data_IF_064255099511
#
_entry.id   IF_064255099511
#
_cell.length_a   1.000
_cell.length_b   1.000
_cell.length_c   1.000
_cell.angle_alpha   90.00
_cell.angle_beta   90.00
_cell.angle_gamma   90.00
#
_symmetry.space_group_name_H-M   'P 1'
#
loop_
_entity.id
_entity.type
_entity.pdbx_description
1 polymer ?
#
# COMPACT_ATOMS: atom_id res chain seq x y z
N UNK A 1 11.60 -8.96 -30.39
CA UNK A 1 10.77 -9.89 -29.97
C UNK A 1 11.24 -11.65 -30.38
N UNK A 2 11.19 -12.13 -29.09
CA UNK A 2 11.85 -13.58 -28.75
C UNK A 2 11.36 -14.60 -29.26
N UNK A 3 11.85 -15.57 -28.53
CA UNK A 3 11.06 -16.95 -28.61
C UNK A 3 9.93 -16.70 -27.67
N UNK A 4 8.61 -17.56 -27.88
CA UNK A 4 7.23 -17.77 -26.89
C UNK A 4 7.74 -18.48 -25.88
N UNK A 5 8.17 -19.18 -26.06
CA UNK A 5 8.83 -20.35 -24.55
C UNK A 5 8.09 -21.19 -24.34
N UNK A 6 7.81 -21.15 -22.68
CA UNK A 6 7.13 -22.66 -22.86
C UNK A 6 5.65 -22.09 -22.15
N UNK A 7 4.91 -23.08 -22.50
CA UNK A 7 3.50 -22.54 -22.24
C UNK A 7 2.35 -23.33 -21.11
N UNK A 8 1.97 -22.61 -20.38
CA UNK A 8 1.34 -23.36 -19.45
C UNK A 8 -0.34 -24.24 -20.06
N UNK A 9 -0.97 -25.24 -19.43
CA UNK A 9 -2.16 -25.84 -19.67
C UNK A 9 -3.17 -25.15 -18.74
N UNK A 10 -4.25 -25.20 -19.31
CA UNK A 10 -5.07 -25.15 -18.48
C UNK A 10 -5.22 -25.36 -17.03
N UNK A 11 -4.80 -26.82 -16.64
CA UNK A 11 -4.77 -26.57 -15.42
C UNK A 11 -3.33 -26.19 -14.63
N UNK A 12 -2.43 -25.39 -15.17
CA UNK A 12 -1.50 -24.48 -14.49
C UNK A 12 -0.17 -25.23 -14.90
N UNK A 13 -0.20 -26.65 -14.90
CA UNK A 13 1.54 -27.39 -15.84
C UNK A 13 1.79 -27.06 -17.19
N UNK A 14 2.94 -26.71 -16.80
CA UNK A 14 3.83 -26.23 -18.35
C UNK A 14 3.60 -27.28 -19.21
N UNK A 15 3.27 -27.16 -20.16
CA UNK A 15 4.19 -28.18 -21.44
C UNK A 15 5.09 -28.12 -21.38
N UNK A 16 5.95 -29.18 -21.50
CA UNK A 16 7.23 -29.62 -22.14
C UNK A 16 7.89 -29.01 -23.14
N UNK A 17 7.13 -29.29 -24.07
CA UNK A 17 7.73 -28.46 -25.78
C UNK A 17 7.83 -26.87 -24.99
N UNK A 18 8.62 -26.73 -25.48
CA UNK A 18 8.85 -25.57 -25.39
C UNK A 18 8.56 -24.49 -27.24
N UNK A 19 8.09 -23.29 -27.34
CA UNK A 19 7.55 -22.72 -28.98
C UNK A 19 8.99 -22.02 -29.03
N UNK A 20 9.73 -22.30 -29.93
CA UNK A 20 11.34 -21.41 -30.06
C UNK A 20 10.50 -20.40 -31.27
N UNK A 21 10.02 -20.72 -32.10
CA UNK A 21 9.62 -19.92 -33.17
C UNK A 21 8.81 -18.28 -32.51
N UNK A 22 8.45 -16.83 -33.15
CA UNK A 22 8.28 -15.95 -32.52
C UNK A 22 6.80 -15.72 -33.79
N UNK A 23 5.86 -14.80 -33.45
CA UNK A 23 4.71 -14.79 -34.30
C UNK A 23 5.10 -14.42 -35.75
N UNK A 24 6.47 -13.12 -35.59
CA UNK A 24 6.89 -13.19 -37.11
C UNK A 24 7.51 -13.55 -37.64
N UNK A 25 8.62 -14.95 -37.52
CA UNK A 25 8.74 -15.63 -38.47
C UNK A 25 7.43 -16.85 -38.78
N UNK A 26 7.05 -17.04 -37.65
CA UNK A 26 5.39 -17.89 -38.26
C UNK A 26 5.82 -19.27 -37.20
N UNK A 27 4.65 -19.87 -36.67
CA UNK A 27 4.57 -21.16 -35.83
C UNK A 27 4.14 -22.34 -36.78
N UNK A 28 4.94 -23.35 -36.67
CA UNK A 28 4.62 -24.60 -37.18
C UNK A 28 3.10 -24.80 -36.56
N UNK A 29 2.78 -25.99 -37.27
CA UNK A 29 1.24 -26.50 -36.68
C UNK A 29 1.40 -26.70 -34.93
N UNK A 30 1.84 -27.86 -34.69
CA UNK A 30 2.54 -28.24 -33.18
C UNK A 30 2.52 -26.86 -32.52
N UNK A 31 3.06 -26.17 -32.67
CA UNK A 31 3.33 -24.96 -31.73
C UNK A 31 2.17 -23.65 -31.98
N UNK A 32 1.46 -23.91 -32.69
CA UNK A 32 0.27 -23.51 -33.07
C UNK A 32 -0.81 -23.73 -32.22
N UNK A 33 -0.81 -25.07 -32.47
CA UNK A 33 -2.03 -25.32 -31.38
C UNK A 33 -1.77 -25.36 -30.09
N UNK A 34 -0.11 -25.63 -29.43
CA UNK A 34 0.25 -25.32 -27.94
C UNK A 34 -0.33 -24.04 -27.60
N UNK A 35 0.34 -22.87 -28.35
CA UNK A 35 -0.23 -21.41 -28.27
C UNK A 35 -1.55 -21.15 -28.33
N UNK A 36 -2.44 -22.26 -29.19
CA UNK A 36 -3.69 -21.35 -28.99
C UNK A 36 -4.69 -21.86 -27.22
N UNK A 37 -4.06 -22.89 -26.93
CA UNK A 37 -4.16 -23.42 -25.35
C UNK A 37 -3.87 -22.38 -24.57
N UNK A 38 -2.24 -21.85 -24.49
CA UNK A 38 -2.58 -20.43 -23.86
C UNK A 38 -3.11 -19.39 -23.58
N UNK A 39 -3.62 -19.14 -25.42
CA UNK A 39 -4.71 -17.98 -25.47
C UNK A 39 -6.08 -18.47 -24.30
N UNK A 40 -6.64 -19.53 -25.04
CA UNK A 40 -8.05 -20.06 -24.10
C UNK A 40 -7.83 -19.71 -22.42
N UNK A 41 -6.81 -19.88 -22.31
CA UNK A 41 -6.08 -20.91 -20.39
C UNK A 41 -6.56 -18.58 -20.03
N UNK A 42 -5.18 -18.31 -21.03
CA UNK A 42 -5.92 -16.34 -20.57
C UNK A 42 -6.80 -15.73 -20.76
N UNK A 43 -8.00 -15.54 -21.94
CA UNK A 43 -9.25 -15.74 -21.59
C UNK A 43 -10.09 -16.05 -20.28
N UNK A 44 -10.48 -17.71 -20.23
CA UNK A 44 -10.71 -18.23 -18.83
C UNK A 44 -10.15 -17.26 -17.72
N UNK A 45 -8.67 -17.07 -17.40
CA UNK A 45 -8.56 -16.84 -16.10
C UNK A 45 -8.71 -15.39 -16.28
N UNK A 46 -8.71 -14.03 -17.50
CA UNK A 46 -9.29 -13.32 -17.00
C UNK A 46 -10.57 -13.23 -16.89
N UNK A 47 -11.74 -13.55 -17.55
CA UNK A 47 -13.22 -13.92 -16.84
C UNK A 47 -12.98 -14.03 -15.35
N UNK A 48 -12.49 -15.28 -15.12
CA UNK A 48 -12.38 -15.60 -13.14
C UNK A 48 -12.03 -14.60 -12.39
N UNK A 49 -10.64 -13.55 -12.84
CA UNK A 49 -10.14 -12.93 -11.96
C UNK A 49 -10.88 -11.93 -11.63
N UNK A 50 -11.98 -11.54 -13.03
CA UNK A 50 -12.89 -10.09 -13.16
C UNK A 50 -13.77 -10.26 -11.81
N UNK A 51 -14.27 -11.51 -11.59
CA UNK A 51 -15.38 -11.70 -10.65
C UNK A 51 -14.63 -11.76 -9.19
N UNK A 52 -13.43 -12.47 -9.13
CA UNK A 52 -12.45 -12.24 -7.22
C UNK A 52 -12.45 -10.55 -7.39
N UNK A 53 -11.70 -9.58 -8.97
CA UNK A 53 -11.87 -8.64 -8.33
C UNK A 53 -13.41 -7.82 -8.22
N UNK A 54 -14.54 -7.83 -8.19
CA UNK A 54 -15.32 -7.75 -8.38
C UNK A 54 -16.18 -7.63 -6.45
N UNK A 55 -15.74 -8.60 -6.72
CA UNK A 55 -16.19 -9.32 -5.16
C UNK A 55 -15.48 -8.41 -4.22
N UNK A 56 -14.16 -8.89 -4.43
CA UNK A 56 -12.90 -7.56 -3.25
C UNK A 56 -13.66 -6.61 -3.37
N UNK A 57 -13.77 -5.34 -4.28
CA UNK A 57 -14.16 -4.85 -4.94
C UNK A 57 -15.57 -4.05 -3.53
N UNK A 58 -16.29 -5.06 -4.16
CA UNK A 58 -17.65 -4.78 -3.11
C UNK A 58 -17.46 -4.86 -1.68
N UNK A 59 -16.63 -5.72 -1.12
CA UNK A 59 -16.48 -5.91 0.17
C UNK A 59 -15.68 -4.58 0.90
N UNK A 60 -15.01 -4.27 0.40
CA UNK A 60 -13.93 -3.02 0.58
C UNK A 60 -14.67 -1.85 0.35
N UNK A 61 -15.63 -1.31 -0.66
CA UNK A 61 -16.97 -0.68 -0.40
C UNK A 61 -17.83 -0.41 0.68
N UNK A 62 -18.40 -1.82 1.08
CA UNK A 62 -19.41 -1.82 1.90
C UNK A 62 -18.91 -1.66 3.48
N UNK A 63 -17.34 -1.71 3.65
CA UNK A 63 -16.70 -1.40 5.01
C UNK A 63 -16.30 -0.25 5.05
N UNK A 64 -16.09 0.39 3.57
CA UNK A 64 -15.11 1.98 3.68
C UNK A 64 -16.02 2.56 3.87
N UNK A 65 -17.55 2.77 3.23
CA UNK A 65 -18.82 3.50 3.32
C UNK A 65 -19.17 4.00 4.67
N UNK A 66 -18.58 3.21 5.28
CA UNK A 66 -18.99 3.97 7.37
C UNK A 66 -17.69 5.45 7.64
N UNK A 67 -16.55 5.01 7.25
CA UNK A 67 -15.46 5.74 7.31
C UNK A 67 -15.63 7.37 7.30
N UNK A 68 -16.61 8.14 7.70
CA UNK A 68 -16.41 9.25 7.59
C UNK A 68 -16.18 10.20 8.57
N UNK A 69 -15.44 11.35 8.18
CA UNK A 69 -14.70 12.53 9.78
C UNK A 69 -15.95 13.16 9.53
N UNK A 70 -16.44 13.13 10.73
CA UNK A 70 -17.12 14.31 11.36
C UNK A 70 -16.93 14.92 12.67
N UNK A 71 -15.61 14.40 13.34
CA UNK A 71 -14.90 15.21 14.44
C UNK A 71 -13.55 15.71 14.24
N UNK A 72 -13.14 16.72 14.56
CA UNK A 72 -11.73 17.40 14.14
C UNK A 72 -10.78 16.40 15.14
N UNK A 73 -10.95 16.46 16.49
CA UNK A 73 -10.63 15.35 17.37
C UNK A 73 -11.09 14.78 18.25
N UNK A 74 -10.92 13.17 18.13
CA UNK A 74 -10.95 12.12 19.48
C UNK A 74 -11.31 12.39 20.33
N UNK A 75 -9.38 12.99 20.39
CA UNK A 75 -9.06 13.02 21.84
C UNK A 75 -8.68 11.77 22.62
N UNK A 76 -8.27 10.81 21.65
CA UNK A 76 -6.82 9.35 21.94
C UNK A 76 -5.75 9.74 22.57
N UNK A 77 -5.71 9.27 23.83
CA UNK A 77 -4.50 8.96 24.83
C UNK A 77 -3.23 7.94 23.87
N UNK A 78 -3.83 6.71 22.89
CA UNK A 78 -3.81 5.88 22.45
C UNK A 78 -3.06 6.33 20.49
N UNK A 79 -1.80 5.62 20.17
CA UNK A 79 -1.21 5.74 19.34
C UNK A 79 -0.75 4.94 19.06
N UNK A 80 -0.36 4.70 17.72
CA UNK A 80 0.72 3.40 16.82
C UNK A 80 1.98 3.83 16.71
N UNK A 81 2.42 2.61 17.40
CA UNK A 81 3.89 3.19 17.08
C UNK A 81 4.67 2.87 16.00
N UNK A 82 5.71 3.93 15.27
CA UNK A 82 5.87 3.12 14.02
C UNK A 82 7.70 3.33 14.04
N UNK A 83 7.90 2.84 13.66
CA UNK A 83 9.54 2.65 12.94
C UNK A 83 9.88 2.14 11.27
N UNK A 84 11.11 2.14 10.97
CA UNK A 84 11.71 1.52 10.02
C UNK A 84 11.16 0.14 9.56
N UNK A 85 10.52 -0.33 8.42
CA UNK A 85 9.81 -1.44 7.62
C UNK A 85 11.22 -1.93 7.25
N UNK A 86 12.04 -2.99 7.80
CA UNK A 86 13.05 -3.64 7.07
C UNK A 86 12.75 -4.83 6.67
N UNK A 87 13.61 -5.63 5.87
CA UNK A 87 13.28 -6.53 5.01
C UNK A 87 15.07 -7.19 5.40
N UNK A 88 15.26 -8.37 6.74
CA UNK A 88 16.47 -8.43 7.36
C UNK A 88 17.05 -7.14 7.44
N UNK A 89 18.49 -7.24 8.03
CA UNK A 89 19.35 -6.13 8.36
C UNK A 89 19.75 -5.08 7.50
N UNK A 90 19.69 -4.94 6.46
CA UNK A 90 20.28 -4.30 5.62
C UNK A 90 19.18 -3.46 4.07
N UNK A 91 18.09 -4.29 4.35
CA UNK A 91 17.43 -3.40 3.29
C UNK A 91 15.77 -3.16 3.95
N UNK A 92 16.11 -2.03 4.02
CA UNK A 92 15.15 -0.99 4.58
C UNK A 92 13.83 -0.71 2.90
N UNK A 93 12.53 -1.46 3.28
CA UNK A 93 11.55 -1.59 2.42
C UNK A 93 10.35 0.09 2.77
N UNK A 94 10.63 0.51 4.01
CA UNK A 94 10.03 1.62 3.84
C UNK A 94 10.21 2.84 4.88
N UNK A 95 10.72 3.48 4.98
CA UNK A 95 11.41 4.29 5.91
C UNK A 95 10.79 5.20 6.58
N UNK A 96 11.01 5.69 8.08
CA UNK A 96 10.46 6.60 9.29
C UNK A 96 10.00 7.73 8.63
N UNK A 97 10.60 8.33 7.19
CA UNK A 97 10.82 9.57 7.10
C UNK A 97 8.89 9.39 6.46
N UNK A 98 8.59 8.64 5.40
CA UNK A 98 8.03 7.96 4.41
C UNK A 98 6.79 8.21 5.58
N UNK A 99 6.62 7.07 6.23
CA UNK A 99 5.94 6.95 7.17
C UNK A 99 5.05 8.05 7.94
N UNK A 100 6.08 9.22 8.77
CA UNK A 100 5.73 10.13 9.48
C UNK A 100 4.63 10.87 8.53
N UNK A 101 5.54 11.28 7.03
CA UNK A 101 4.34 12.30 5.88
C UNK A 101 2.94 12.24 6.09
N UNK A 102 2.11 13.53 6.10
CA UNK A 102 0.55 13.38 5.97
C UNK A 102 -0.03 12.79 7.29
N UNK A 103 0.27 12.29 8.69
CA UNK A 103 0.15 12.04 9.71
C UNK A 103 0.26 13.50 10.82
N UNK A 104 -0.77 12.77 12.22
CA UNK A 104 -0.33 13.93 13.29
C UNK A 104 0.41 13.20 14.05
N UNK A 105 1.45 13.29 14.96
CA UNK A 105 1.96 13.09 16.57
C UNK A 105 0.71 13.30 17.27
N UNK A 106 1.13 11.83 18.57
CA UNK A 106 -0.11 11.46 19.89
C UNK A 106 0.75 12.60 20.58
N UNK A 107 2.27 13.09 20.86
CA UNK A 107 2.84 14.04 22.06
C UNK A 107 3.40 14.97 21.21
N UNK A 108 3.82 16.20 21.74
CA UNK A 108 4.79 17.18 20.68
C UNK A 108 6.10 16.33 21.64
N UNK A 109 6.91 16.81 20.18
CA UNK A 109 8.08 16.32 19.27
C UNK A 109 9.23 17.12 20.09
N UNK A 110 9.66 16.84 21.37
CA UNK A 110 10.80 17.99 22.17
C UNK A 110 12.14 17.67 21.83
N UNK A 111 12.97 18.20 21.93
CA UNK A 111 14.43 18.60 21.99
C UNK A 111 15.04 18.00 23.28
N UNK A 112 16.46 17.89 23.54
CA UNK A 112 17.19 17.09 24.77
C UNK A 112 16.42 18.06 25.45
N UNK A 113 16.84 19.41 25.76
CA UNK A 113 16.45 20.83 26.25
C UNK A 113 15.37 21.05 26.79
N UNK A 114 13.56 20.55 26.14
CA UNK A 114 12.74 20.65 26.35
C UNK A 114 11.65 21.54 25.69
N UNK A 115 12.68 22.28 24.32
CA UNK A 115 12.16 22.61 23.75
C UNK A 115 11.02 21.97 22.48
N UNK A 116 9.45 22.62 21.95
CA UNK A 116 8.81 21.38 21.36
C UNK A 116 9.71 22.26 20.28
N UNK A 117 10.06 20.65 19.12
CA UNK A 117 10.19 21.03 17.80
C UNK A 117 9.37 20.95 17.19
N UNK A 118 8.20 19.91 16.85
CA UNK A 118 7.43 19.67 16.15
C UNK A 118 6.14 19.59 17.46
N UNK A 119 5.21 20.23 16.87
CA UNK A 119 3.87 19.68 17.79
C UNK A 119 3.00 19.38 17.20
N UNK A 120 2.43 18.21 18.26
CA UNK A 120 0.99 17.52 18.21
C UNK A 120 0.23 18.14 17.27
N UNK A 121 -0.39 19.32 17.14
CA UNK A 121 -1.54 20.38 16.36
C UNK A 121 -1.02 20.10 15.03
N UNK A 122 -0.04 20.17 14.16
CA UNK A 122 0.63 19.97 12.77
C UNK A 122 1.05 18.90 12.24
N UNK A 123 -0.05 19.33 11.09
CA UNK A 123 0.08 17.79 10.10
C UNK A 123 1.78 17.53 9.61
N UNK A 124 2.23 16.91 9.53
CA UNK A 124 3.65 16.50 9.28
C UNK A 124 4.04 16.81 8.00
N UNK A 125 4.77 17.37 6.97
CA UNK A 125 5.15 17.74 5.86
C UNK A 125 6.53 17.15 5.99
N UNK A 126 7.31 17.15 4.62
CA UNK A 126 8.81 16.72 4.62
C UNK A 126 9.66 17.41 5.33
N UNK A 127 9.45 19.05 5.79
CA UNK A 127 10.41 19.34 6.44
C UNK A 127 10.36 19.17 8.10
N UNK A 128 9.44 18.57 8.52
CA UNK A 128 8.78 18.39 10.21
C UNK A 128 9.48 16.69 10.49
N UNK A 129 9.02 16.03 8.96
CA UNK A 129 9.77 14.69 9.05
C UNK A 129 11.14 14.39 9.19
N UNK A 130 11.87 15.36 8.16
CA UNK A 130 13.66 15.48 7.98
C UNK A 130 13.81 16.07 9.41
N UNK A 131 13.03 16.64 10.55
CA UNK A 131 13.49 17.31 11.93
C UNK A 131 13.33 16.02 12.83
N UNK A 132 12.66 15.46 12.48
CA UNK A 132 12.24 13.94 14.08
C UNK A 132 13.49 12.83 13.10
N UNK A 133 13.49 12.70 11.74
CA UNK A 133 14.54 11.68 11.43
C UNK A 133 15.84 12.11 11.61
N UNK A 134 16.17 13.21 11.73
CA UNK A 134 17.55 14.20 11.82
C UNK A 134 18.12 13.47 13.36
N UNK A 135 16.76 13.90 14.32
CA UNK A 135 17.22 13.96 15.99
C UNK A 135 17.87 12.36 16.45
N UNK A 136 17.45 11.16 15.05
CA UNK A 136 18.44 9.71 16.02
C UNK A 136 16.68 9.17 16.49
N UNK A 137 15.18 9.30 16.23
CA UNK A 137 14.51 8.79 17.05
C UNK A 137 14.36 7.28 15.89
N UNK A 138 14.61 6.42 16.73
CA UNK A 138 14.28 4.87 16.04
C UNK A 138 12.26 4.56 15.95
N UNK A 139 11.91 5.07 16.79
CA UNK A 139 10.19 5.13 17.20
C UNK A 139 9.90 6.47 17.80
N UNK A 140 8.38 6.27 16.95
CA UNK A 140 7.60 7.35 17.33
C UNK A 140 6.53 6.82 17.67
N UNK A 141 5.27 7.37 18.33
CA UNK A 141 3.89 7.36 18.38
C UNK A 141 3.28 8.68 17.51
N UNK A 142 2.63 7.56 16.64
CA UNK A 142 1.37 8.65 15.99
C UNK A 142 0.15 8.40 16.10
N UNK A 143 -0.71 9.39 15.31
CA UNK A 143 -2.15 8.88 15.70
C UNK A 143 -2.88 7.99 14.34
N UNK A 144 -3.29 7.50 14.68
CA UNK A 144 -3.88 6.56 13.34
C UNK A 144 -5.64 6.48 13.59
N UNK A 145 -6.19 5.94 12.55
CA UNK A 145 -7.43 5.49 12.31
C UNK A 145 -7.58 4.15 13.50
N UNK A 146 -6.66 3.11 13.49
CA UNK A 146 -6.78 2.19 14.57
C UNK A 146 -7.15 2.54 15.76
N UNK A 147 -6.71 3.47 16.14
CA UNK A 147 -6.46 4.11 17.70
C UNK A 147 -7.52 4.78 17.68
N UNK A 148 -8.62 5.45 16.74
CA UNK A 148 -9.32 6.35 16.69
C UNK A 148 -10.82 6.11 17.55
N UNK A 149 -10.75 7.00 18.75
CA UNK A 149 -12.04 7.26 19.65
C UNK A 149 -13.00 7.59 19.26
N UNK A 150 -13.32 7.90 18.06
CA UNK A 150 -14.76 8.46 17.46
C UNK A 150 -16.01 7.65 17.57
N UNK A 151 -17.06 8.20 17.65
CA UNK A 151 -18.21 7.16 17.79
C UNK A 151 -18.76 6.99 16.59
N UNK A 152 -18.72 7.70 15.37
CA UNK A 152 -18.92 7.10 14.09
C UNK A 152 -17.62 7.37 13.26
N UNK A 153 -17.22 6.48 12.31
CA UNK A 153 -16.19 6.68 11.22
C UNK A 153 -14.53 6.84 11.83
N UNK A 154 -13.82 8.14 11.52
CA UNK A 154 -12.89 8.56 11.97
C UNK A 154 -12.97 10.48 12.75
N UNK A 155 -11.74 10.87 13.30
CA UNK A 155 -11.81 12.28 13.42
C UNK A 155 -10.43 12.43 12.53
N UNK A 156 -10.37 13.90 12.33
CA UNK A 156 -9.49 14.73 11.10
C UNK A 156 -8.05 14.24 11.28
N UNK A 157 -7.32 14.25 12.48
CA UNK A 157 -6.17 14.31 13.38
C UNK A 157 -6.17 12.81 12.95
N UNK A 158 -6.58 11.31 13.21
CA UNK A 158 -6.56 10.22 13.59
C UNK A 158 -6.14 9.90 12.16
N UNK A 159 -6.94 10.54 11.00
CA UNK A 159 -7.01 10.31 9.63
C UNK A 159 -5.95 10.60 8.77
N UNK A 160 -5.74 11.90 9.43
CA UNK A 160 -4.30 12.68 8.59
C UNK A 160 -4.38 13.77 7.03
N UNK A 161 -3.77 12.96 6.36
CA UNK A 161 -3.95 14.01 5.06
C UNK A 161 -5.17 13.35 4.19
N UNK A 162 -5.47 14.30 3.66
CA UNK A 162 -6.24 13.64 2.14
C UNK A 162 -5.02 13.15 1.32
N UNK A 163 -5.51 12.17 0.85
CA UNK A 163 -4.83 10.92 -0.04
C UNK A 163 -4.93 11.73 -1.43
N UNK A 164 -5.75 12.67 -2.00
CA UNK A 164 -6.15 13.20 -3.58
C UNK A 164 -5.26 14.28 -3.45
N UNK A 165 -4.79 15.15 -2.26
CA UNK A 165 -4.46 16.51 -2.83
C UNK A 165 -3.52 16.59 -1.07
N UNK A 166 -2.92 15.57 -0.49
CA UNK A 166 -1.98 15.51 0.35
C UNK A 166 -1.93 16.84 1.64
N UNK A 167 -3.42 17.83 1.94
CA UNK A 167 -3.69 18.23 2.41
C UNK A 167 -4.12 17.66 3.87
N UNK A 168 -4.42 18.43 5.23
CA UNK A 168 -5.09 18.22 5.55
C UNK A 168 -6.23 17.81 5.72
N UNK A 169 -7.26 16.54 5.77
CA UNK A 169 -8.81 16.71 5.74
C UNK A 169 -9.68 17.45 6.34
#
# INVERSE_FOLDING_TARGET
>A
AGMRGLIANTSGKTIEIPIRANYREGLNILEYFISSRGARKGLADTALRTADSGYLTRRLVDVSQEVIIREEDCGTTEGLEIFDIKAGESNVIEGLHERLIGRYLLDDFCDSNGNVLVSKDVMMGDKEADIIVNSGVDHIKIRSVLECRAKHGACRKCYGSNLANRQPV
#
